data_IF_855667327793
#
_entry.id   IF_855667327793
#
_cell.length_a   1.000
_cell.length_b   1.000
_cell.length_c   1.000
_cell.angle_alpha   90.00
_cell.angle_beta   90.00
_cell.angle_gamma   90.00
#
_symmetry.space_group_name_H-M   'P 1'
#
loop_
_entity.id
_entity.type
_entity.pdbx_description
1 polymer ?
#
# COMPACT_ATOMS: atom_id res chain seq x y z
N UNK A 1 -83.72 8.04 7.98
CA UNK A 1 -84.87 7.99 7.32
C UNK A 1 -85.09 9.15 6.04
N UNK A 2 -84.76 8.87 5.02
CA UNK A 2 -84.92 10.13 3.74
C UNK A 2 -83.73 10.45 3.64
N UNK A 3 -82.97 9.89 2.50
CA UNK A 3 -82.85 9.92 1.20
C UNK A 3 -81.72 11.04 0.12
N UNK A 4 -81.00 10.98 -0.48
CA UNK A 4 -81.09 10.24 -1.40
C UNK A 4 -79.70 10.15 -2.39
N UNK A 5 -79.08 9.06 -3.29
CA UNK A 5 -78.03 9.16 -3.85
C UNK A 5 -78.89 9.85 -5.76
N UNK A 6 -78.35 10.27 -6.54
CA UNK A 6 -77.40 9.17 -7.28
C UNK A 6 -75.79 9.35 -8.31
N UNK A 7 -75.22 8.20 -8.47
CA UNK A 7 -75.33 7.69 -10.05
C UNK A 7 -73.66 8.87 -10.63
N UNK A 8 -72.97 8.54 -11.18
CA UNK A 8 -72.32 6.84 -12.10
C UNK A 8 -70.68 7.60 -12.68
N UNK A 9 -70.46 6.38 -12.49
CA UNK A 9 -68.81 6.14 -13.64
C UNK A 9 -68.03 7.38 -14.81
N UNK A 10 -67.14 7.25 -14.98
CA UNK A 10 -65.63 6.37 -15.16
C UNK A 10 -64.15 7.56 -15.49
N UNK A 11 -63.70 6.71 -15.46
CA UNK A 11 -62.33 6.94 -16.57
C UNK A 11 -61.10 7.72 -16.74
N UNK A 12 -59.98 7.43 -16.12
CA UNK A 12 -58.82 8.07 -16.87
C UNK A 12 -57.80 8.47 -16.42
N UNK A 13 -56.83 7.46 -17.05
CA UNK A 13 -55.18 7.71 -16.94
C UNK A 13 -54.43 8.77 -16.46
N UNK A 14 -53.42 8.65 -15.57
CA UNK A 14 -52.22 9.01 -15.89
C UNK A 14 -51.30 8.97 -14.38
N UNK A 15 -50.13 8.21 -14.40
CA UNK A 15 -49.66 8.46 -13.21
C UNK A 15 -48.10 9.42 -12.96
N UNK A 16 -48.31 10.04 -12.07
CA UNK A 16 -47.09 10.75 -11.64
C UNK A 16 -46.54 10.77 -9.83
N UNK A 17 -45.81 9.61 -9.32
CA UNK A 17 -45.81 10.10 -8.02
C UNK A 17 -44.62 10.65 -7.76
N UNK A 18 -44.88 11.77 -6.84
CA UNK A 18 -43.77 13.27 -7.23
C UNK A 18 -42.50 12.26 -6.12
N UNK A 19 -41.61 12.72 -6.24
CA UNK A 19 -40.23 12.06 -5.29
C UNK A 19 -40.56 13.66 -5.47
N UNK A 20 -39.91 13.26 -3.51
CA UNK A 20 -39.66 14.51 -2.44
C UNK A 20 -38.68 15.39 -3.11
N UNK A 21 -38.00 16.51 -3.38
CA UNK A 21 -36.93 17.77 -3.53
C UNK A 21 -35.53 17.28 -3.12
N UNK A 22 -36.34 17.32 -1.78
CA UNK A 22 -35.13 16.97 -1.03
C UNK A 22 -34.02 15.60 -0.96
N UNK A 23 -34.96 14.44 -1.52
CA UNK A 23 -34.12 13.44 -1.74
C UNK A 23 -33.47 13.48 -3.56
N UNK A 24 -33.80 14.09 -4.29
CA UNK A 24 -33.30 14.50 -5.24
C UNK A 24 -32.51 15.84 -5.54
N UNK A 25 -32.63 16.69 -4.29
CA UNK A 25 -31.26 17.56 -4.05
C UNK A 25 -30.44 16.75 -3.33
N UNK A 26 -30.02 15.79 -2.31
CA UNK A 26 -29.42 14.91 -1.96
C UNK A 26 -28.69 14.30 -2.48
N UNK A 27 -29.34 13.94 -4.08
CA UNK A 27 -28.66 13.04 -5.08
C UNK A 27 -27.87 13.55 -6.32
N UNK A 28 -28.55 15.05 -6.19
CA UNK A 28 -27.91 15.93 -7.15
C UNK A 28 -26.43 16.73 -6.79
N UNK A 29 -26.50 17.13 -4.91
CA UNK A 29 -25.56 17.22 -4.52
C UNK A 29 -24.38 16.69 -4.44
N UNK A 30 -24.58 15.23 -4.46
CA UNK A 30 -23.10 14.11 -4.66
C UNK A 30 -23.02 14.11 -6.06
N UNK A 31 -23.71 13.76 -7.00
CA UNK A 31 -22.93 13.64 -8.22
C UNK A 31 -22.62 15.09 -9.14
N UNK A 32 -22.51 16.36 -8.32
CA UNK A 32 -21.92 17.71 -9.12
C UNK A 32 -21.17 17.69 -8.67
N UNK A 33 -20.09 17.16 -7.14
CA UNK A 33 -19.33 17.66 -6.84
C UNK A 33 -17.77 16.65 -7.17
N UNK A 34 -16.68 18.06 -7.72
CA UNK A 34 -15.65 17.81 -8.74
C UNK A 34 -14.89 16.45 -8.35
N UNK A 35 -14.94 15.65 -7.02
CA UNK A 35 -13.74 14.66 -6.88
C UNK A 35 -14.91 13.44 -6.65
N UNK A 36 -16.51 13.55 -7.26
CA UNK A 36 -17.12 12.16 -6.62
C UNK A 36 -16.97 10.98 -7.70
N UNK A 37 -16.45 10.16 -6.60
CA UNK A 37 -15.93 8.58 -7.17
C UNK A 37 -14.63 8.84 -7.12
N UNK A 38 -13.98 9.67 -6.91
CA UNK A 38 -12.58 9.72 -6.82
C UNK A 38 -11.60 9.40 -5.49
N UNK A 39 -11.10 8.44 -5.30
CA UNK A 39 -10.24 7.81 -3.58
C UNK A 39 -8.97 8.10 -4.13
N UNK A 40 -8.48 9.08 -3.52
CA UNK A 40 -6.88 9.67 -3.11
C UNK A 40 -6.37 8.75 -2.13
N UNK A 41 -5.06 8.54 -2.97
CA UNK A 41 -3.96 8.21 -2.11
C UNK A 41 -2.59 9.26 -1.60
N UNK A 42 -2.17 9.71 -0.57
CA UNK A 42 -1.08 10.28 -0.54
C UNK A 42 0.12 9.73 -0.41
N UNK A 43 0.74 9.85 -1.19
CA UNK A 43 2.65 9.04 -1.08
C UNK A 43 3.64 10.53 -0.96
N UNK A 44 3.50 10.35 0.31
CA UNK A 44 4.44 11.59 0.75
C UNK A 44 5.89 11.73 0.85
N UNK A 45 6.50 12.43 -0.37
CA UNK A 45 7.95 12.09 -1.19
C UNK A 45 8.76 13.92 -0.74
N UNK A 46 8.35 14.24 -0.55
CA UNK A 46 8.69 15.95 -0.47
C UNK A 46 8.29 17.02 -0.11
N UNK A 47 8.93 17.01 1.62
CA UNK A 47 9.07 17.95 2.29
C UNK A 47 7.42 18.69 3.14
N UNK A 48 7.65 19.23 4.49
CA UNK A 48 7.57 20.52 5.55
C UNK A 48 6.12 19.79 6.47
N UNK A 49 6.01 19.45 7.51
CA UNK A 49 5.22 19.00 8.36
C UNK A 49 3.69 19.69 8.51
N UNK A 50 3.04 20.29 7.34
CA UNK A 50 1.88 20.85 7.48
C UNK A 50 1.24 20.26 6.03
N UNK A 51 -0.03 20.36 7.00
CA UNK A 51 -1.11 20.62 5.72
C UNK A 51 -1.90 18.67 5.43
N UNK A 52 -1.66 17.67 5.54
CA UNK A 52 -2.35 16.23 5.32
C UNK A 52 -3.91 16.08 5.59
N UNK A 53 -3.80 16.99 6.91
CA UNK A 53 -5.55 16.83 7.51
C UNK A 53 -6.45 17.80 6.09
N UNK A 54 -5.45 19.06 6.22
CA UNK A 54 -5.79 20.22 5.32
C UNK A 54 -6.39 19.61 3.69
N UNK A 55 -5.65 18.60 3.15
CA UNK A 55 -5.99 18.45 2.25
C UNK A 55 -6.85 17.28 2.53
N UNK A 56 -6.99 16.98 3.17
CA UNK A 56 -7.89 15.73 3.22
C UNK A 56 -9.69 16.47 3.35
N UNK A 57 -9.51 17.47 4.39
CA UNK A 57 -10.63 18.12 4.17
C UNK A 57 -11.36 18.57 2.93
N UNK A 58 -9.92 19.59 2.16
CA UNK A 58 -10.08 19.99 0.78
C UNK A 58 -10.69 19.06 -0.18
N UNK A 59 -10.18 17.75 -0.38
CA UNK A 59 -10.43 16.44 -0.99
C UNK A 59 -11.89 16.18 -0.88
N UNK A 60 -12.23 16.08 0.30
CA UNK A 60 -13.93 15.60 1.21
C UNK A 60 -14.95 16.61 0.81
N UNK A 61 -14.24 17.76 1.11
CA UNK A 61 -15.06 19.02 0.91
C UNK A 61 -15.95 19.10 -0.89
N UNK A 62 -14.94 18.30 -1.82
CA UNK A 62 -14.67 18.55 -3.36
C UNK A 62 -15.46 17.16 -3.73
N UNK A 63 -16.40 16.27 -2.77
CA UNK A 63 -16.92 15.03 -2.91
C UNK A 63 -16.02 13.48 -2.96
N UNK A 64 -14.67 13.83 -3.27
CA UNK A 64 -13.54 12.60 -2.72
C UNK A 64 -13.56 12.29 -1.91
N UNK A 65 -12.27 11.16 -1.66
CA UNK A 65 -12.08 10.19 -0.19
C UNK A 65 -10.80 10.18 -0.31
N UNK A 66 -10.25 9.96 0.68
CA UNK A 66 -8.69 9.74 0.77
C UNK A 66 -8.99 8.69 1.67
N UNK A 67 -8.44 7.96 1.16
CA UNK A 67 -7.87 6.01 1.48
C UNK A 67 -6.55 6.22 2.25
N UNK A 68 -6.14 5.34 2.44
CA UNK A 68 -4.74 4.69 2.87
C UNK A 68 -4.07 3.85 2.04
N UNK A 69 -2.56 3.24 2.18
CA UNK A 69 -2.50 2.15 1.64
C UNK A 69 -3.09 0.97 1.80
N UNK A 70 -4.07 0.49 2.48
CA UNK A 70 -4.71 -0.28 1.82
C UNK A 70 -5.78 -0.58 0.54
N UNK A 71 -6.32 1.45 0.60
CA UNK A 71 -7.21 1.46 -0.70
C UNK A 71 -6.13 1.50 -1.91
N UNK A 72 -5.11 1.06 -1.82
CA UNK A 72 -4.12 1.46 -2.84
C UNK A 72 -4.47 1.06 -4.78
N UNK A 73 -5.28 -0.51 -4.22
CA UNK A 73 -5.81 -1.18 -5.46
C UNK A 73 -7.30 -0.60 -6.13
N UNK A 74 -7.65 0.20 -5.23
CA UNK A 74 -9.27 0.75 -4.95
C UNK A 74 -8.74 2.19 -5.50
N UNK A 75 -7.83 2.56 -4.98
CA UNK A 75 -7.60 4.12 -5.38
C UNK A 75 -7.46 4.29 -7.19
N UNK A 76 -8.45 5.79 -7.06
CA UNK A 76 -8.19 6.39 -8.84
C UNK A 76 -7.17 7.18 -8.76
N UNK A 77 -6.86 7.63 -7.34
CA UNK A 77 -5.51 8.61 -7.61
C UNK A 77 -4.47 8.71 -6.79
N UNK A 78 -3.09 9.41 -7.25
CA UNK A 78 -2.28 9.10 -6.41
C UNK A 78 -1.76 10.45 -6.17
N UNK A 79 -1.59 11.29 -4.90
CA UNK A 79 -1.80 12.48 -4.66
C UNK A 79 -0.12 12.63 -3.71
N UNK A 80 0.67 13.29 -4.74
CA UNK A 80 1.62 13.77 -4.33
C UNK A 80 1.92 15.22 -4.33
N UNK A 81 2.64 15.11 -2.40
CA UNK A 81 3.16 16.80 -2.26
C UNK A 81 4.55 16.89 -3.02
N UNK A 82 4.57 18.00 -3.73
CA UNK A 82 5.73 18.68 -4.71
C UNK A 82 5.86 18.00 -6.32
N UNK A 83 7.14 18.24 -6.70
CA UNK A 83 7.21 17.22 -8.42
C UNK A 83 7.17 15.90 -8.18
N UNK A 84 6.63 15.08 -9.03
CA UNK A 84 7.01 13.81 -9.09
C UNK A 84 7.65 13.57 -9.99
N UNK A 85 8.50 12.65 -9.53
CA UNK A 85 9.37 11.68 -10.17
C UNK A 85 9.07 11.08 -11.37
N UNK A 86 9.33 11.56 -12.76
CA UNK A 86 8.77 10.66 -13.93
C UNK A 86 8.68 9.45 -14.49
N UNK A 87 9.51 9.03 -13.16
CA UNK A 87 9.94 7.19 -13.74
C UNK A 87 8.52 6.64 -12.20
N UNK A 88 8.60 7.45 -11.19
CA UNK A 88 7.78 6.91 -10.41
C UNK A 88 6.49 7.32 -10.77
N UNK A 89 6.20 8.40 -12.01
CA UNK A 89 4.77 7.97 -12.22
C UNK A 89 4.12 7.36 -13.43
N UNK A 90 5.24 7.29 -14.41
CA UNK A 90 5.07 5.96 -15.35
C UNK A 90 4.64 4.89 -14.91
N UNK A 91 4.72 4.34 -13.40
CA UNK A 91 4.99 3.59 -12.98
C UNK A 91 3.07 2.87 -11.96
N UNK A 92 3.04 4.09 -11.29
CA UNK A 92 1.70 4.19 -10.93
C UNK A 92 0.49 4.56 -12.46
N UNK A 93 0.64 5.40 -13.26
CA UNK A 93 -0.15 5.13 -14.39
C UNK A 93 0.00 4.04 -15.03
N UNK A 94 0.68 2.98 -15.18
CA UNK A 94 1.03 1.82 -15.89
C UNK A 94 -0.07 0.56 -15.02
N UNK A 95 -0.14 1.12 -13.53
CA UNK A 95 -1.27 0.15 -12.82
C UNK A 95 -2.63 1.20 -12.48
N UNK A 96 -2.55 2.31 -13.90
CA UNK A 96 -4.27 2.80 -13.55
C UNK A 96 -4.52 3.91 -13.09
N UNK A 97 -3.07 4.15 -12.28
CA UNK A 97 -3.85 5.27 -11.34
C UNK A 97 -3.23 6.24 -12.01
N UNK A 98 -4.45 7.74 -11.25
CA UNK A 98 -3.94 9.15 -11.94
C UNK A 98 -2.94 9.92 -11.10
N UNK A 99 -1.73 10.00 -10.99
CA UNK A 99 -1.03 11.03 -10.77
C UNK A 99 -1.43 12.17 -10.78
N UNK A 100 -1.19 13.22 -9.22
CA UNK A 100 -1.56 14.31 -9.05
C UNK A 100 -0.58 15.04 -8.12
N UNK A 101 -0.43 16.57 -8.13
CA UNK A 101 0.03 16.99 -7.25
C UNK A 101 -0.81 17.75 -6.52
N UNK A 102 -0.36 17.81 -4.86
CA UNK A 102 -1.26 18.69 -4.30
C UNK A 102 -1.79 19.77 -4.39
N UNK A 103 -0.63 20.74 -5.62
CA UNK A 103 -1.23 21.54 -6.42
C UNK A 103 -2.22 22.12 -7.04
N UNK A 104 -2.57 20.28 -7.85
CA UNK A 104 -3.62 20.70 -9.07
C UNK A 104 -4.91 20.27 -7.58
N UNK A 105 -4.56 19.77 -6.27
CA UNK A 105 -5.89 19.52 -5.32
C UNK A 105 -6.32 20.95 -5.19
N UNK A 106 -5.72 21.57 -5.01
CA UNK A 106 -5.94 22.84 -4.50
C UNK A 106 -6.66 23.88 -5.81
N UNK A 107 -6.08 23.42 -7.06
CA UNK A 107 -6.62 24.46 -7.76
C UNK A 107 -7.53 24.28 -8.24
N UNK A 108 -7.97 22.55 -8.11
CA UNK A 108 -9.20 21.96 -8.35
C UNK A 108 -10.60 22.37 -7.45
N UNK A 109 -10.07 22.84 -6.36
CA UNK A 109 -10.31 23.11 -5.22
C UNK A 109 -11.28 24.70 -5.01
N UNK A 110 -9.76 25.85 -5.20
CA UNK A 110 -10.41 27.42 -5.61
C UNK A 110 -10.85 27.42 -7.14
N UNK A 111 -11.43 26.74 -8.09
CA UNK A 111 -12.04 26.83 -9.31
C UNK A 111 -13.66 25.42 -9.18
N UNK A 112 -13.57 24.98 -7.86
CA UNK A 112 -14.90 24.29 -7.72
C UNK A 112 -15.29 23.50 -8.90
N UNK A 113 -14.33 23.07 -9.65
CA UNK A 113 -14.24 21.89 -10.83
C UNK A 113 -12.94 21.29 -11.15
N UNK A 114 -13.52 19.90 -11.67
CA UNK A 114 -12.20 18.73 -11.70
C UNK A 114 -11.87 19.10 -13.34
N UNK A 115 -10.45 19.68 -12.79
CA UNK A 115 -9.66 20.23 -13.46
C UNK A 115 -8.99 19.14 -14.88
N UNK A 116 -8.76 19.44 -15.85
CA UNK A 116 -7.59 18.20 -16.57
C UNK A 116 -6.26 18.13 -15.96
N UNK A 117 -5.55 17.00 -15.88
CA UNK A 117 -4.72 16.68 -15.00
C UNK A 117 -3.22 17.64 -15.97
N UNK A 118 -2.36 18.45 -15.77
CA UNK A 118 -2.10 18.74 -16.49
C UNK A 118 -1.00 18.08 -16.34
N UNK A 119 -0.36 17.17 -15.33
CA UNK A 119 0.58 16.00 -15.52
C UNK A 119 0.60 15.23 -16.60
N UNK A 120 -0.53 14.78 -17.08
CA UNK A 120 -1.35 13.95 -18.25
C UNK A 120 0.11 14.50 -19.81
N UNK A 121 -0.13 15.43 -20.03
CA UNK A 121 0.76 16.52 -21.76
C UNK A 121 2.32 16.39 -21.21
N UNK A 122 2.93 16.48 -20.34
CA UNK A 122 4.14 16.97 -19.85
C UNK A 122 5.05 15.62 -19.83
N UNK A 123 4.43 14.37 -20.14
CA UNK A 123 4.99 12.95 -20.33
C UNK A 123 5.55 12.57 -21.80
N UNK A 124 5.76 13.31 -22.32
CA UNK A 124 6.82 13.53 -23.92
C UNK A 124 8.14 14.15 -23.80
N UNK A 125 7.98 14.62 -23.13
CA UNK A 125 9.64 15.71 -23.14
C UNK A 125 10.53 15.83 -22.30
N UNK A 126 10.08 15.23 -21.09
CA UNK A 126 11.05 15.37 -20.07
C UNK A 126 12.24 14.49 -19.35
N UNK A 127 12.76 13.71 -20.09
CA UNK A 127 14.36 12.82 -19.48
C UNK A 127 14.98 12.90 -20.59
N UNK A 128 16.68 13.82 -20.42
CA UNK A 128 17.94 13.50 -21.37
C UNK A 128 17.95 12.07 -20.73
N UNK A 129 17.55 11.01 -21.51
CA UNK A 129 17.85 9.63 -21.71
C UNK A 129 19.25 9.43 -21.72
N UNK A 130 20.30 9.19 -21.82
CA UNK A 130 21.44 8.28 -22.41
C UNK A 130 20.46 8.11 -23.37
N UNK A 131 21.19 7.64 -25.00
CA UNK A 131 20.60 6.88 -25.95
C UNK A 131 20.82 5.21 -25.50
N UNK A 132 20.10 4.75 -24.85
CA UNK A 132 20.44 3.42 -25.03
C UNK A 132 19.82 2.49 -25.28
N UNK A 133 20.15 1.92 -26.09
CA UNK A 133 19.69 0.87 -26.95
C UNK A 133 20.05 -0.95 -26.54
N UNK A 134 19.14 -1.28 -26.34
CA UNK A 134 19.68 -2.89 -26.00
C UNK A 134 20.14 -3.65 -27.35
N UNK A 135 21.28 -4.61 -27.35
CA UNK A 135 21.71 -5.07 -28.63
C UNK A 135 20.44 -6.22 -28.71
N UNK A 136 20.06 -5.99 -30.41
CA UNK A 136 19.52 -7.36 -30.56
C UNK A 136 20.15 -8.52 -29.96
N UNK A 137 19.37 -9.44 -29.77
CA UNK A 137 19.46 -10.73 -29.19
C UNK A 137 21.46 -11.67 -29.97
N UNK A 138 21.87 -11.38 -28.95
CA UNK A 138 23.05 -12.51 -29.79
C UNK A 138 22.70 -13.68 -29.89
N UNK A 139 22.42 -13.94 -31.02
CA UNK A 139 22.53 -15.31 -31.55
C UNK A 139 23.41 -16.51 -30.64
N UNK A 140 23.09 -17.42 -29.88
CA UNK A 140 24.02 -18.19 -28.59
C UNK A 140 24.62 -19.15 -29.69
N UNK A 141 25.89 -19.19 -30.10
CA UNK A 141 26.88 -19.92 -31.12
C UNK A 141 26.86 -21.15 -29.54
N UNK A 142 26.26 -22.23 -30.24
CA UNK A 142 26.74 -23.71 -29.94
C UNK A 142 27.37 -23.95 -28.93
N UNK A 143 26.38 -24.43 -28.02
CA UNK A 143 27.21 -25.61 -26.90
C UNK A 143 26.88 -26.57 -27.49
N UNK A 144 26.75 -27.82 -27.85
CA UNK A 144 26.72 -28.84 -28.53
C UNK A 144 26.57 -30.00 -27.01
N UNK A 145 25.75 -30.60 -26.60
CA UNK A 145 25.49 -31.93 -26.07
C UNK A 145 23.98 -32.67 -25.93
N UNK A 146 24.44 -33.71 -27.02
CA UNK A 146 23.36 -34.66 -27.02
C UNK A 146 22.38 -35.23 -25.88
N UNK A 147 21.90 -35.67 -26.12
CA UNK A 147 20.90 -37.12 -25.60
C UNK A 147 19.44 -37.64 -26.96
N UNK A 148 19.60 -38.58 -27.37
CA UNK A 148 18.78 -38.51 -28.33
C UNK A 148 17.11 -39.22 -27.96
N UNK A 149 16.57 -38.67 -27.57
CA UNK A 149 15.25 -39.60 -27.49
C UNK A 149 14.26 -39.68 -28.80
N UNK A 150 13.90 -40.73 -29.29
CA UNK A 150 13.89 -41.51 -30.82
C UNK A 150 11.90 -40.95 -30.84
N UNK A 151 12.03 -40.35 -32.39
CA UNK A 151 10.29 -39.95 -32.36
C UNK A 151 9.60 -41.28 -32.23
N UNK A 152 7.87 -41.93 -32.30
CA UNK A 152 7.06 -42.38 -32.46
C UNK A 152 6.04 -41.66 -32.29
N UNK A 153 5.31 -41.82 -33.75
CA UNK A 153 3.95 -40.89 -34.15
C UNK A 153 2.66 -41.53 -33.31
N UNK A 154 1.71 -40.89 -33.27
CA UNK A 154 0.56 -41.22 -34.31
C UNK A 154 -0.51 -39.90 -34.25
N UNK A 155 -0.57 -39.43 -34.98
CA UNK A 155 -2.15 -38.38 -35.23
C UNK A 155 -3.00 -39.42 -35.75
N UNK A 156 -4.72 -38.63 -35.95
CA UNK A 156 -5.34 -37.60 -35.13
C UNK A 156 -6.75 -38.32 -35.39
N UNK A 157 -7.90 -38.29 -34.51
CA UNK A 157 -8.79 -38.16 -34.54
C UNK A 157 -10.18 -37.24 -34.01
N UNK A 158 -11.09 -36.88 -35.16
CA UNK A 158 -11.88 -35.72 -34.61
C UNK A 158 -12.77 -36.50 -33.47
N UNK A 159 -13.90 -35.67 -32.24
CA UNK A 159 -15.19 -35.64 -32.47
C UNK A 159 -15.25 -34.54 -31.23
N UNK A 160 -15.87 -33.28 -32.08
CA UNK A 160 -16.26 -32.33 -31.13
C UNK A 160 -17.95 -33.01 -30.67
N UNK A 161 -17.98 -32.74 -29.37
CA UNK A 161 -19.53 -32.75 -28.74
C UNK A 161 -19.39 -31.71 -27.53
N UNK A 162 -20.56 -30.34 -27.70
CA UNK A 162 -20.89 -29.35 -26.69
C UNK A 162 -21.27 -29.86 -25.50
N UNK A 163 -21.03 -29.97 -24.23
CA UNK A 163 -21.64 -29.84 -22.98
C UNK A 163 -21.49 -28.71 -22.44
N UNK A 164 -22.24 -27.21 -22.73
CA UNK A 164 -23.15 -26.64 -21.87
C UNK A 164 -24.21 -27.39 -20.93
N UNK A 165 -24.05 -27.27 -19.88
CA UNK A 165 -25.26 -27.74 -19.29
C UNK A 165 -24.99 -27.95 -17.77
N UNK A 166 -23.68 -28.52 -17.18
CA UNK A 166 -23.60 -29.50 -16.04
C UNK A 166 -22.98 -28.40 -15.02
N UNK A 167 -22.82 -26.73 -14.90
CA UNK A 167 -22.23 -26.16 -14.35
C UNK A 167 -23.53 -25.12 -13.77
N UNK A 168 -24.84 -25.25 -13.97
CA UNK A 168 -25.95 -24.57 -13.52
C UNK A 168 -26.57 -25.29 -11.81
N UNK A 169 -25.90 -26.28 -11.72
CA UNK A 169 -26.54 -26.88 -10.52
C UNK A 169 -25.95 -27.16 -9.28
N UNK A 170 -24.88 -26.32 -9.36
CA UNK A 170 -24.15 -26.64 -7.76
C UNK A 170 -23.66 -25.42 -7.39
N UNK A 171 -24.55 -24.25 -7.61
CA UNK A 171 -24.65 -22.95 -6.88
C UNK A 171 -25.70 -22.54 -5.68
N UNK A 172 -26.59 -23.55 -5.57
CA UNK A 172 -27.71 -23.51 -4.63
C UNK A 172 -27.77 -23.88 -3.58
N UNK A 173 -26.98 -24.44 -2.77
CA UNK A 173 -27.00 -25.51 -1.74
C UNK A 173 -25.24 -25.55 -0.66
N UNK A 174 -25.30 -24.11 -0.01
CA UNK A 174 -24.12 -24.12 1.01
C UNK A 174 -23.99 -22.59 1.63
N UNK A 175 -25.72 -21.76 1.82
CA UNK A 175 -25.71 -20.91 2.39
C UNK A 175 -26.77 -20.95 3.83
N UNK A 176 -26.38 -22.02 4.69
CA UNK A 176 -26.67 -22.02 6.08
C UNK A 176 -25.66 -20.91 6.27
N UNK A 177 -25.47 -19.86 6.76
CA UNK A 177 -24.83 -19.02 7.22
C UNK A 177 -25.16 -19.68 8.78
N UNK A 178 -24.51 -20.14 10.05
CA UNK A 178 -24.61 -20.29 11.38
C UNK A 178 -24.91 -18.53 11.55
N UNK A 179 -26.07 -18.10 11.78
CA UNK A 179 -25.77 -16.47 12.49
C UNK A 179 -25.12 -16.77 14.20
N UNK A 180 -23.84 -16.44 14.17
CA UNK A 180 -23.32 -16.53 15.15
C UNK A 180 -23.89 -15.15 15.94
N UNK A 181 -24.19 -15.49 17.24
CA UNK A 181 -24.65 -14.01 18.09
C UNK A 181 -23.59 -12.65 17.80
N UNK A 182 -23.94 -11.73 17.72
CA UNK A 182 -23.55 -10.66 16.81
C UNK A 182 -22.65 -10.22 18.72
N UNK A 183 -21.54 -10.45 19.06
CA UNK A 183 -20.82 -10.40 20.18
C UNK A 183 -21.27 -8.52 20.73
N UNK A 184 -21.70 -8.71 21.80
CA UNK A 184 -21.63 -6.93 22.52
C UNK A 184 -20.53 -6.11 22.37
N UNK A 185 -20.61 -5.07 21.70
CA UNK A 185 -19.55 -3.82 22.05
C UNK A 185 -18.28 -3.85 23.22
N UNK A 186 -17.43 -4.16 23.21
CA UNK A 186 -16.56 -4.17 24.34
C UNK A 186 -17.04 -2.67 25.62
N UNK A 187 -17.49 -3.39 26.87
CA UNK A 187 -18.31 -2.05 27.52
C UNK A 187 -16.71 -1.11 27.43
N UNK A 188 -17.27 0.00 27.17
CA UNK A 188 -16.58 1.43 27.51
C UNK A 188 -16.20 1.93 28.54
N UNK A 189 -14.77 2.35 29.33
CA UNK A 189 -15.06 3.36 30.43
C UNK A 189 -14.94 4.45 30.24
N UNK A 190 -16.13 5.31 30.86
CA UNK A 190 -16.36 6.62 30.29
C UNK A 190 -15.22 7.55 30.66
N UNK A 191 -14.48 7.60 29.74
CA UNK A 191 -13.58 9.38 29.60
C UNK A 191 -14.40 10.53 29.04
N UNK A 192 -13.58 11.22 29.59
CA UNK A 192 -14.48 12.82 28.67
C UNK A 192 -13.89 12.77 27.40
N UNK A 193 -14.09 13.79 26.70
CA UNK A 193 -12.85 13.99 25.09
C UNK A 193 -11.84 14.38 25.43
N UNK A 194 -10.85 13.92 25.64
CA UNK A 194 -9.48 14.01 26.09
C UNK A 194 -8.19 14.19 25.08
N UNK A 195 -7.20 14.46 25.57
CA UNK A 195 -5.84 14.71 24.50
C UNK A 195 -5.53 13.30 23.62
N UNK A 196 -6.02 12.53 24.16
CA UNK A 196 -6.02 10.99 23.83
C UNK A 196 -7.55 10.35 22.42
N UNK A 197 -7.87 11.39 22.53
CA UNK A 197 -9.67 11.00 21.49
C UNK A 197 -9.03 10.23 20.50
N UNK A 198 -7.60 10.85 19.42
CA UNK A 198 -7.16 10.22 18.34
C UNK A 198 -6.50 8.54 18.38
N UNK A 199 -6.21 8.21 19.87
CA UNK A 199 -5.72 7.26 19.93
C UNK A 199 -6.75 5.98 21.23
N UNK A 200 -7.10 6.61 22.01
CA UNK A 200 -8.40 5.71 22.70
C UNK A 200 -9.29 5.71 22.58
N UNK A 201 -9.82 4.51 22.45
CA UNK A 201 -11.16 4.05 22.41
C UNK A 201 -12.44 5.15 23.33
N UNK A 202 -12.84 5.97 23.01
CA UNK A 202 -14.17 7.14 23.43
C UNK A 202 -15.72 6.40 24.00
N UNK A 203 -16.52 6.81 24.59
CA UNK A 203 -17.70 6.90 24.36
C UNK A 203 -18.50 7.55 23.01
N UNK A 204 -18.19 8.25 22.61
CA UNK A 204 -18.39 8.72 21.32
C UNK A 204 -18.15 7.93 19.88
N UNK A 205 -16.87 7.08 20.01
CA UNK A 205 -17.22 5.87 19.14
C UNK A 205 -18.23 4.82 18.86
N UNK A 206 -18.84 5.40 17.69
CA UNK A 206 -20.25 4.37 17.68
C UNK A 206 -20.00 3.52 16.47
N UNK A 207 -20.22 2.36 16.00
CA UNK A 207 -20.59 1.49 15.02
C UNK A 207 -19.90 0.31 15.04
N UNK A 208 -19.71 -0.51 14.19
CA UNK A 208 -18.79 -1.68 13.78
C UNK A 208 -17.65 -1.72 14.29
N UNK A 209 -17.52 -2.74 15.20
CA UNK A 209 -15.72 -2.66 15.42
C UNK A 209 -15.79 -4.06 15.78
N UNK A 210 -14.53 -4.44 15.63
CA UNK A 210 -14.09 -5.96 15.87
C UNK A 210 -12.14 -5.97 17.05
N UNK A 211 -11.75 -6.64 17.91
CA UNK A 211 -10.93 -6.71 17.95
C UNK A 211 -9.47 -7.31 17.27
N UNK A 212 -8.10 -6.83 17.43
CA UNK A 212 -7.19 -7.70 16.04
C UNK A 212 -7.02 -8.91 16.09
N UNK A 213 -7.47 -9.53 17.23
CA UNK A 213 -7.97 -11.13 18.00
C UNK A 213 -8.88 -11.40 16.91
N UNK A 214 -9.67 -10.79 17.30
CA UNK A 214 -11.18 -11.35 16.46
C UNK A 214 -11.02 -11.25 14.87
N UNK A 215 -10.54 -10.23 14.15
CA UNK A 215 -9.93 -10.24 12.96
C UNK A 215 -9.18 -11.10 12.56
N UNK A 216 -8.20 -11.39 12.67
CA UNK A 216 -7.10 -12.67 13.18
C UNK A 216 -7.73 -13.99 12.68
N UNK A 217 -9.04 -14.33 13.68
CA UNK A 217 -9.68 -15.23 13.44
C UNK A 217 -10.20 -15.56 12.30
N UNK A 218 -10.75 -14.50 12.24
CA UNK A 218 -12.29 -14.36 11.24
C UNK A 218 -11.44 -14.38 9.37
N UNK A 219 -10.26 -13.84 9.13
CA UNK A 219 -9.35 -13.80 8.16
C UNK A 219 -8.65 -14.40 8.05
N UNK A 220 -8.21 -15.60 6.71
CA UNK A 220 -6.99 -15.38 6.40
C UNK A 220 -5.83 -14.33 5.98
N UNK A 221 -4.76 -13.93 7.11
CA UNK A 221 -3.92 -13.36 7.41
C UNK A 221 -2.62 -13.29 5.66
N UNK A 222 -2.49 -14.31 5.57
CA UNK A 222 -1.30 -14.12 4.35
C UNK A 222 -1.74 -15.22 2.98
N UNK A 223 -0.84 -14.95 2.37
CA UNK A 223 -1.57 -15.34 0.74
C UNK A 223 0.09 -16.17 0.33
N UNK A 224 -0.01 -17.26 0.03
CA UNK A 224 1.21 -17.95 -0.81
C UNK A 224 1.55 -17.45 -2.37
N UNK A 225 2.11 -16.74 -2.79
CA UNK A 225 2.23 -16.54 -3.96
C UNK A 225 3.43 -17.42 -5.04
N UNK A 226 3.41 -18.18 -5.75
CA UNK A 226 4.34 -18.02 -7.08
C UNK A 226 4.64 -17.38 -8.00
N UNK A 227 5.87 -16.83 -7.49
CA UNK A 227 6.57 -15.87 -8.41
C UNK A 227 6.70 -16.74 -10.04
N UNK A 228 6.88 -15.73 -10.79
CA UNK A 228 7.23 -16.36 -12.44
C UNK A 228 8.45 -16.42 -12.37
N UNK A 229 8.95 -17.66 -12.77
CA UNK A 229 10.25 -18.21 -13.19
C UNK A 229 10.85 -18.96 -12.02
N UNK A 230 10.28 -19.05 -10.67
CA UNK A 230 10.59 -19.50 -9.32
C UNK A 230 9.76 -20.59 -8.95
N UNK A 231 10.78 -22.11 -8.93
CA UNK A 231 9.39 -23.15 -8.66
C UNK A 231 8.78 -23.30 -7.26
N UNK A 232 9.24 -22.40 -6.03
CA UNK A 232 9.15 -22.20 -4.62
C UNK A 232 7.98 -21.23 -4.45
N UNK A 233 6.98 -21.30 -4.14
CA UNK A 233 5.88 -20.30 -3.36
C UNK A 233 6.82 -19.55 -2.11
N UNK A 234 6.10 -18.44 -2.07
CA UNK A 234 6.60 -17.30 -1.30
C UNK A 234 5.29 -16.91 -0.18
N UNK A 235 5.05 -17.40 1.55
CA UNK A 235 4.34 -16.53 2.08
C UNK A 235 4.42 -15.31 2.38
N UNK A 236 3.75 -14.67 1.92
CA UNK A 236 3.05 -12.85 2.10
C UNK A 236 1.87 -12.63 2.85
N UNK A 237 2.16 -11.28 3.81
CA UNK A 237 0.91 -10.74 4.48
C UNK A 237 0.14 -10.36 3.16
N UNK A 238 -1.01 -10.51 3.51
CA UNK A 238 -2.08 -9.57 3.10
C UNK A 238 -2.19 -8.28 3.14
N UNK A 239 -2.45 -7.37 2.22
CA UNK A 239 -2.33 -5.72 2.82
C UNK A 239 -3.62 -5.69 3.68
N UNK A 240 -4.72 -5.53 3.82
CA UNK A 240 -5.51 -5.68 5.02
C UNK A 240 -4.81 -6.14 6.46
N UNK A 241 -3.71 -7.10 6.34
CA UNK A 241 -3.28 -7.66 7.48
C UNK A 241 -2.15 -6.98 8.34
N UNK A 242 -1.01 -6.20 6.98
CA UNK A 242 -0.22 -5.54 6.86
C UNK A 242 -0.76 -3.70 7.74
N UNK A 243 -1.98 -3.38 7.36
CA UNK A 243 -2.55 -1.93 7.93
C UNK A 243 -3.15 -2.51 8.64
N UNK A 244 -3.59 -3.60 9.45
CA UNK A 244 -4.55 -3.92 10.62
C UNK A 244 -3.20 -4.05 11.78
N UNK A 245 -1.64 -4.64 11.13
CA UNK A 245 -1.00 -4.67 12.27
C UNK A 245 -0.05 -3.08 12.48
N UNK A 246 -0.21 -2.77 11.42
CA UNK A 246 1.01 -1.33 11.09
C UNK A 246 0.19 -0.41 11.78
N UNK A 247 -1.54 -0.43 11.58
CA UNK A 247 -1.88 0.78 11.81
C UNK A 247 -1.98 0.86 14.01
N UNK A 248 -1.89 -1.03 14.66
CA UNK A 248 -1.88 -1.41 16.18
C UNK A 248 -0.75 -1.09 16.28
N UNK A 249 0.39 -0.69 15.03
CA UNK A 249 2.16 -0.53 16.18
C UNK A 249 2.09 1.23 16.04
N UNK A 250 1.58 2.12 14.99
CA UNK A 250 0.98 2.99 14.80
C UNK A 250 0.29 4.00 16.20
N UNK A 251 -0.46 3.31 16.76
CA UNK A 251 -1.06 3.99 17.80
C UNK A 251 -0.31 3.74 19.35
N UNK A 252 0.33 2.53 18.86
CA UNK A 252 1.64 2.59 20.41
C UNK A 252 2.84 3.16 19.64
N UNK A 253 3.02 3.61 19.19
CA UNK A 253 4.01 4.79 18.76
C UNK A 253 3.40 6.18 18.95
N UNK A 254 2.18 6.29 18.59
CA UNK A 254 1.71 8.07 19.00
C UNK A 254 1.24 7.77 20.59
N UNK A 255 1.15 7.08 21.03
CA UNK A 255 0.81 6.76 22.42
C UNK A 255 2.38 7.03 22.92
N UNK A 256 3.53 6.66 22.73
CA UNK A 256 4.94 7.20 23.04
C UNK A 256 4.96 8.25 22.75
N UNK A 257 4.52 9.01 21.60
CA UNK A 257 4.87 10.42 21.09
C UNK A 257 4.29 11.22 22.41
N UNK A 258 3.15 10.93 22.51
CA UNK A 258 2.24 11.53 23.32
C UNK A 258 3.14 11.51 25.03
N UNK A 259 4.00 11.04 25.25
CA UNK A 259 4.38 10.72 26.66
C UNK A 259 4.07 9.75 27.67
N UNK A 260 3.56 8.44 26.95
CA UNK A 260 2.84 7.31 27.62
C UNK A 260 3.05 6.17 26.98
N UNK A 261 2.99 5.45 27.78
CA UNK A 261 3.32 3.88 27.61
C UNK A 261 2.07 3.23 28.20
N UNK A 262 2.39 1.77 27.53
CA UNK A 262 1.07 0.77 28.31
C UNK A 262 2.57 -0.32 29.16
N UNK A 263 3.99 -0.22 29.11
CA UNK A 263 5.03 -1.08 29.48
C UNK A 263 4.81 -2.50 29.27
N UNK A 264 4.16 -2.69 28.20
CA UNK A 264 3.77 -4.14 27.76
C UNK A 264 2.62 -4.97 28.01
N UNK A 265 2.09 -4.19 29.00
CA UNK A 265 0.64 -4.58 29.27
C UNK A 265 -0.59 -4.66 28.12
N UNK A 266 -0.36 -5.36 27.33
CA UNK A 266 -1.30 -5.84 26.64
C UNK A 266 -1.79 -6.92 25.58
N UNK A 267 -2.55 -6.98 25.56
CA UNK A 267 -3.05 -8.31 24.09
C UNK A 267 -3.46 -8.07 23.34
N UNK A 268 -4.02 -8.53 21.77
CA UNK A 268 -4.60 -8.29 20.46
C UNK A 268 -6.02 -7.84 20.85
N UNK A 269 -6.78 -8.32 22.24
CA UNK A 269 -7.80 -7.96 22.31
C UNK A 269 -7.84 -6.77 22.31
N UNK A 270 -7.22 -5.68 23.04
CA UNK A 270 -6.72 -4.22 23.05
C UNK A 270 -6.86 -3.21 21.84
N UNK A 271 -6.38 -3.81 20.52
CA UNK A 271 -6.64 -3.28 19.38
C UNK A 271 -7.82 -3.71 18.87
N UNK A 272 -8.49 -2.15 18.47
CA UNK A 272 -9.74 -1.97 18.00
C UNK A 272 -10.06 -1.87 16.86
N UNK A 273 -10.33 -2.67 15.71
CA UNK A 273 -10.64 -2.25 14.26
C UNK A 273 -11.41 -1.43 13.94
N UNK A 274 -11.73 -0.29 13.11
CA UNK A 274 -13.27 0.18 12.91
C UNK A 274 -13.67 -0.41 11.88
N UNK A 275 -14.87 0.06 11.42
CA UNK A 275 -15.04 -0.10 10.20
C UNK A 275 -14.27 0.75 8.62
N UNK A 276 -13.82 1.47 9.28
CA UNK A 276 -13.18 2.94 8.03
C UNK A 276 -11.50 2.02 8.40
N UNK A 277 -11.56 0.83 8.91
CA UNK A 277 -9.78 0.45 9.08
C UNK A 277 -9.30 1.63 10.13
N UNK A 278 -9.83 2.18 10.54
CA UNK A 278 -8.97 3.06 11.84
C UNK A 278 -9.25 2.48 12.97
N UNK A 279 -7.84 2.34 13.79
CA UNK A 279 -7.61 1.53 14.85
C UNK A 279 -7.41 2.85 16.41
N UNK A 280 -8.20 1.91 17.08
CA UNK A 280 -8.04 2.48 18.74
C UNK A 280 -7.55 1.62 19.52
N UNK A 281 -7.11 2.38 20.81
CA UNK A 281 -6.53 1.35 21.90
C UNK A 281 -7.49 1.15 23.33
N UNK A 282 -7.91 0.12 23.70
CA UNK A 282 -8.67 -0.01 24.84
C UNK A 282 -8.19 0.15 26.19
N UNK A 283 -7.72 1.31 26.72
CA UNK A 283 -7.72 1.31 28.00
C UNK A 283 -8.53 2.88 28.40
N UNK A 284 -7.95 2.61 29.57
CA UNK A 284 -8.15 4.16 30.21
C UNK A 284 -7.15 4.42 30.77
N UNK A 285 -7.31 6.09 31.22
CA UNK A 285 -5.86 6.39 31.47
C UNK A 285 -5.48 6.35 32.55
N UNK A 286 -5.60 6.07 33.69
CA UNK A 286 -4.98 5.15 34.98
C UNK A 286 -3.94 3.66 34.38
N UNK A 287 -4.32 2.86 33.67
CA UNK A 287 -3.75 1.75 32.99
C UNK A 287 -2.48 2.37 32.42
N UNK A 288 -2.31 3.69 31.98
CA UNK A 288 -1.19 4.10 30.95
C UNK A 288 0.00 4.59 32.23
N UNK A 289 1.25 3.89 31.59
CA UNK A 289 2.68 4.71 32.74
C UNK A 289 3.30 6.04 31.81
N UNK A 290 4.14 6.41 32.31
CA UNK A 290 4.90 7.68 32.02
C UNK A 290 5.77 6.74 30.67
N UNK A 291 6.19 7.46 29.50
CA UNK A 291 6.82 6.72 28.78
C UNK A 291 8.44 7.31 29.39
N UNK A 292 9.31 5.93 28.84
CA UNK A 292 10.47 5.73 28.93
C UNK A 292 10.88 4.83 27.70
N UNK A 293 12.63 5.23 27.08
CA UNK A 293 12.91 4.18 26.13
C UNK A 293 13.00 2.57 26.96
N UNK A 294 13.15 2.24 28.01
CA UNK A 294 12.96 1.02 28.93
C UNK A 294 11.53 0.28 28.96
N UNK A 295 9.94 1.35 28.91
CA UNK A 295 8.97 1.23 29.03
C UNK A 295 8.70 1.04 27.07
N UNK A 296 9.05 1.51 26.74
CA UNK A 296 9.16 1.90 24.74
C UNK A 296 9.42 0.26 24.80
N UNK A 297 11.13 -0.36 24.91
CA UNK A 297 11.34 -1.61 24.67
C UNK A 297 10.16 -2.54 25.05
N UNK A 298 10.07 -2.67 26.13
CA UNK A 298 8.52 -3.49 27.03
C UNK A 298 7.31 -3.41 26.12
N UNK A 299 7.22 -2.28 25.63
CA UNK A 299 5.91 -2.21 24.51
C UNK A 299 6.47 -2.96 23.45
N UNK A 300 7.36 -2.79 22.36
CA UNK A 300 7.83 -3.24 21.14
C UNK A 300 7.93 -4.64 21.64
N UNK A 301 8.68 -5.57 22.59
CA UNK A 301 9.24 -6.81 22.85
C UNK A 301 7.95 -7.42 22.99
N UNK A 302 6.45 -6.81 23.56
CA UNK A 302 5.32 -7.37 23.64
C UNK A 302 4.50 -7.24 22.72
N UNK A 303 4.50 -5.70 21.88
CA UNK A 303 3.89 -6.20 20.35
C UNK A 303 4.31 -7.40 19.39
N UNK A 304 5.90 -7.85 19.67
CA UNK A 304 6.36 -8.81 18.16
C UNK A 304 5.78 -10.16 19.19
N UNK A 305 5.64 -9.81 20.16
CA UNK A 305 5.09 -11.47 20.86
C UNK A 305 3.42 -11.40 20.82
N UNK A 306 2.70 -10.59 21.03
CA UNK A 306 1.26 -10.53 20.58
C UNK A 306 1.11 -10.73 19.21
N UNK A 307 1.68 -10.28 18.03
CA UNK A 307 1.49 -10.52 16.50
C UNK A 307 1.83 -11.97 16.44
N UNK A 308 3.18 -12.85 17.15
CA UNK A 308 3.53 -13.69 16.68
C UNK A 308 2.65 -14.62 17.49
N UNK A 309 2.71 -14.72 18.66
CA UNK A 309 1.36 -16.00 19.81
C UNK A 309 0.03 -15.45 19.36
N UNK A 310 -0.05 -14.50 19.32
CA UNK A 310 -2.16 -14.63 19.12
C UNK A 310 -2.43 -14.05 17.84
N UNK A 311 -2.06 -13.07 17.11
CA UNK A 311 -2.38 -12.72 15.68
C UNK A 311 -2.23 -13.79 14.64
N UNK A 312 -1.15 -14.55 14.58
CA UNK A 312 -0.25 -15.70 13.51
C UNK A 312 -0.44 -16.41 14.81
N UNK A 313 -0.79 -16.76 15.78
CA UNK A 313 -1.11 -18.18 16.43
C UNK A 313 0.37 -19.25 16.41
N UNK A 314 1.19 -18.73 16.57
CA UNK A 314 2.46 -19.38 16.57
C UNK A 314 2.71 -19.87 15.28
N UNK A 315 1.95 -19.85 14.28
CA UNK A 315 2.73 -20.07 12.73
C UNK A 315 3.52 -19.95 12.28
N UNK A 316 4.26 -19.98 11.30
CA UNK A 316 5.47 -19.06 10.22
C UNK A 316 4.94 -17.99 10.12
N UNK A 317 5.39 -17.33 10.65
CA UNK A 317 5.04 -15.47 9.78
C UNK A 317 5.63 -15.35 8.24
N UNK A 318 4.72 -14.79 7.56
CA UNK A 318 5.11 -14.14 6.33
C UNK A 318 6.46 -13.54 5.96
N UNK A 319 7.13 -13.53 5.19
CA UNK A 319 8.75 -13.13 5.31
C UNK A 319 8.85 -11.45 5.49
N UNK A 320 7.66 -10.83 4.84
CA UNK A 320 7.58 -9.42 4.91
C UNK A 320 7.36 -9.01 6.35
N UNK A 321 6.83 -9.68 6.81
CA UNK A 321 6.03 -9.51 8.63
C UNK A 321 7.88 -10.03 9.93
N UNK A 322 8.31 -11.01 9.04
CA UNK A 322 9.55 -11.45 10.08
C UNK A 322 10.65 -10.02 9.66
N UNK A 323 10.81 -9.59 8.74
CA UNK A 323 11.81 -8.35 8.59
C UNK A 323 11.35 -7.20 9.34
N UNK A 324 9.75 -7.23 9.08
CA UNK A 324 10.08 -5.71 9.84
C UNK A 324 9.47 -5.73 11.60
N UNK A 325 9.16 -6.96 11.53
CA UNK A 325 8.70 -7.49 13.55
C UNK A 325 10.24 -7.23 13.93
N UNK A 326 11.29 -7.76 12.70
CA UNK A 326 12.73 -8.03 13.28
C UNK A 326 13.16 -6.69 13.75
N UNK A 327 13.09 -5.50 12.75
CA UNK A 327 13.16 -4.32 13.32
C UNK A 327 12.75 -4.12 14.44
N UNK A 328 11.30 -3.88 14.37
CA UNK A 328 10.56 -3.53 15.95
C UNK A 328 11.20 -4.36 16.81
N UNK A 329 11.85 -5.55 16.88
CA UNK A 329 12.62 -6.18 18.16
C UNK A 329 13.69 -6.18 18.79
N UNK A 330 14.44 -4.87 18.28
CA UNK A 330 15.64 -4.68 18.57
C UNK A 330 15.30 -3.50 19.13
N UNK A 331 14.65 -2.64 19.40
CA UNK A 331 13.92 -1.87 20.51
C UNK A 331 13.42 -0.47 19.77
N UNK A 332 13.27 0.61 20.50
CA UNK A 332 12.76 2.21 20.29
C UNK A 332 13.80 2.41 19.80
N UNK A 333 15.30 2.64 20.00
CA UNK A 333 16.36 3.45 19.82
C UNK A 333 16.71 2.87 18.26
N UNK A 334 16.74 1.70 17.82
CA UNK A 334 17.21 0.97 16.67
C UNK A 334 16.40 1.81 14.99
N UNK A 335 15.19 2.32 14.91
CA UNK A 335 14.33 2.53 14.23
C UNK A 335 12.88 3.67 14.65
N UNK A 336 13.26 4.61 14.24
CA UNK A 336 12.46 6.02 14.26
C UNK A 336 11.31 5.29 14.02
N UNK A 337 9.85 5.41 14.90
CA UNK A 337 8.64 5.15 14.87
C UNK A 337 7.76 5.50 13.44
N UNK A 338 7.81 6.93 13.02
CA UNK A 338 8.06 7.01 11.82
C UNK A 338 8.28 6.56 10.35
N UNK A 339 9.86 5.91 10.17
CA UNK A 339 9.77 4.63 9.46
C UNK A 339 9.15 3.64 9.63
N UNK A 340 8.95 3.16 10.37
CA UNK A 340 8.51 1.54 11.17
C UNK A 340 7.06 1.93 10.79
N UNK A 341 6.18 3.25 10.97
CA UNK A 341 4.78 3.39 10.43
C UNK A 341 4.53 3.15 8.94
N UNK A 342 5.36 3.88 8.14
CA UNK A 342 6.09 3.71 6.65
C UNK A 342 6.21 2.67 6.02
N UNK A 343 6.68 1.75 6.78
CA UNK A 343 8.05 0.61 5.85
C UNK A 343 7.61 0.20 5.07
N UNK A 344 8.90 0.60 3.96
CA UNK A 344 8.79 -0.58 2.87
C UNK A 344 8.17 -1.82 2.77
N UNK A 345 8.06 -2.52 4.16
CA UNK A 345 7.40 -4.35 4.18
C UNK A 345 5.87 -4.02 3.75
N UNK A 346 5.61 -3.01 4.57
CA UNK A 346 4.00 -2.66 4.85
C UNK A 346 3.42 -2.36 3.30
N UNK A 347 3.46 -2.34 2.74
CA UNK A 347 3.50 -1.09 1.60
C UNK A 347 2.95 -2.85 0.84
N UNK A 348 2.22 -1.99 -0.52
CA UNK A 348 1.88 -2.97 -1.91
C UNK A 348 2.72 -2.84 -2.23
N UNK A 349 2.63 -4.32 -3.26
CA UNK A 349 4.44 -3.96 -4.25
C UNK A 349 4.55 -3.13 -5.17
N UNK A 350 3.74 -2.87 -5.51
CA UNK A 350 3.67 -1.37 -7.09
C UNK A 350 3.58 0.01 -6.33
N UNK A 351 3.10 0.19 -4.97
CA UNK A 351 3.59 1.01 -4.06
C UNK A 351 5.08 1.21 -3.70
N UNK A 352 5.07 0.21 -3.29
CA UNK A 352 6.53 -0.02 -2.67
C UNK A 352 8.05 0.56 -3.30
N UNK A 353 7.31 -0.34 -4.85
CA UNK A 353 8.41 0.06 -5.69
C UNK A 353 8.10 1.78 -6.36
N UNK A 354 7.26 2.25 -6.50
CA UNK A 354 6.85 3.49 -6.73
C UNK A 354 7.80 4.35 -5.68
N UNK A 355 7.96 3.85 -4.42
CA UNK A 355 8.41 4.80 -3.36
C UNK A 355 10.05 4.73 -3.79
N UNK A 356 10.30 3.37 -4.26
CA UNK A 356 11.88 3.04 -4.35
C UNK A 356 12.37 4.36 -5.14
N UNK A 357 11.74 4.52 -6.50
CA UNK A 357 12.07 5.21 -7.61
C UNK A 357 12.31 6.35 -6.91
N UNK A 358 11.36 7.09 -5.97
CA UNK A 358 11.70 8.11 -5.56
C UNK A 358 12.73 8.48 -4.59
N UNK A 359 13.16 7.50 -3.68
CA UNK A 359 14.24 7.31 -2.91
C UNK A 359 15.40 7.19 -3.63
N UNK A 360 15.43 6.26 -4.83
CA UNK A 360 16.88 6.08 -5.91
C UNK A 360 17.40 7.60 -6.37
N UNK A 361 16.00 8.62 -6.60
CA UNK A 361 15.71 9.87 -7.17
C UNK A 361 17.38 11.17 -6.42
N UNK A 362 16.18 11.00 -5.19
CA UNK A 362 16.91 11.31 -3.85
C UNK A 362 18.02 10.81 -3.80
N UNK A 363 19.07 9.59 -3.75
CA UNK A 363 19.90 8.81 -3.53
C UNK A 363 20.85 9.44 -4.48
N UNK A 364 20.70 9.25 -6.09
CA UNK A 364 21.26 10.01 -6.89
C UNK A 364 21.74 12.06 -6.84
N UNK A 365 20.63 12.70 -6.29
CA UNK A 365 20.82 13.47 -6.13
C UNK A 365 22.10 14.08 -4.88
N UNK A 366 22.01 13.81 -3.93
CA UNK A 366 22.85 14.01 -2.89
C UNK A 366 24.74 13.40 -3.29
N UNK A 367 24.87 12.45 -3.97
CA UNK A 367 26.02 12.42 -4.35
C UNK A 367 26.77 13.49 -4.71
N UNK A 368 26.54 14.79 -4.85
CA UNK A 368 26.98 15.70 -4.78
C UNK A 368 27.47 16.64 -3.82
N UNK A 369 26.83 15.98 -2.37
CA UNK A 369 26.10 17.07 -1.31
C UNK A 369 27.30 16.03 0.23
N UNK A 370 27.25 16.88 1.03
CA UNK A 370 28.65 16.53 1.80
C UNK A 370 27.95 15.38 2.79
N UNK A 371 27.06 14.68 2.92
CA UNK A 371 26.18 13.78 3.66
C UNK A 371 25.99 12.75 2.63
N UNK A 372 26.76 12.76 1.37
CA UNK A 372 27.13 11.43 0.07
C UNK A 372 27.78 10.41 1.03
N UNK A 373 28.99 10.83 1.92
CA UNK A 373 30.14 9.83 2.83
C UNK A 373 29.53 8.49 3.60
N UNK A 374 28.41 9.14 4.49
CA UNK A 374 28.05 8.64 5.21
C UNK A 374 26.73 7.98 4.91
N UNK A 375 25.84 7.88 3.98
CA UNK A 375 24.61 7.39 3.26
C UNK A 375 25.45 6.37 2.81
N UNK A 376 26.79 6.23 1.83
CA UNK A 376 27.38 5.39 1.33
C UNK A 376 27.70 4.06 2.19
N UNK A 377 28.01 5.19 3.38
CA UNK A 377 28.79 4.13 4.35
C UNK A 377 27.92 3.20 4.78
N UNK A 378 26.67 3.39 5.39
CA UNK A 378 25.61 2.78 5.67
C UNK A 378 24.90 2.12 5.05
N UNK A 379 25.12 1.63 3.76
CA UNK A 379 24.82 0.81 3.05
C UNK A 379 25.60 -0.05 1.83
N UNK A 380 27.06 0.07 2.38
CA UNK A 380 28.40 -0.80 2.01
C UNK A 380 28.51 -2.01 2.26
N UNK A 381 27.14 -2.83 3.00
CA UNK A 381 27.04 -4.25 2.68
C UNK A 381 26.50 -4.68 1.86
N UNK A 382 26.23 -3.99 0.89
CA UNK A 382 25.86 -4.52 -0.23
C UNK A 382 26.72 -4.28 -1.64
N UNK A 383 27.72 -3.69 -1.33
CA UNK A 383 29.04 -3.75 -1.93
C UNK A 383 29.42 -5.30 -2.53
N UNK A 384 30.09 -5.67 -3.64
CA UNK A 384 30.10 -6.47 -4.11
C UNK A 384 28.95 -7.55 -4.33
N UNK A 385 27.80 -7.18 -4.71
CA UNK A 385 26.65 -7.92 -4.72
C UNK A 385 26.72 -8.61 -6.11
N UNK A 386 26.25 -9.62 -6.37
CA UNK A 386 25.93 -11.09 -7.40
C UNK A 386 25.22 -10.84 -8.69
N UNK A 387 25.58 -10.89 -9.73
CA UNK A 387 24.94 -11.27 -10.90
C UNK A 387 23.38 -11.62 -10.36
N UNK A 388 22.59 -10.86 -10.96
CA UNK A 388 20.84 -11.11 -10.66
C UNK A 388 20.49 -12.46 -11.14
N UNK A 389 19.75 -13.11 -10.28
CA UNK A 389 19.40 -14.26 -11.21
C UNK A 389 18.36 -14.31 -11.85
N UNK A 390 17.40 -13.26 -11.76
CA UNK A 390 16.67 -12.88 -12.82
C UNK A 390 17.05 -12.73 -14.32
N UNK A 391 16.46 -13.34 -15.50
CA UNK A 391 17.10 -13.18 -16.60
C UNK A 391 16.52 -11.79 -17.31
N UNK A 392 15.39 -11.48 -16.40
CA UNK A 392 14.98 -9.90 -16.66
C UNK A 392 16.20 -9.12 -16.52
N UNK A 393 16.44 -8.87 -15.05
CA UNK A 393 18.07 -8.12 -14.49
C UNK A 393 19.09 -8.45 -15.40
N UNK A 394 19.14 -9.73 -15.62
CA UNK A 394 20.30 -9.97 -16.81
C UNK A 394 20.39 -9.32 -17.78
N UNK A 395 19.00 -8.83 -18.75
CA UNK A 395 19.41 -8.29 -20.46
C UNK A 395 19.55 -7.27 -19.78
N UNK A 396 19.65 -6.48 -18.69
CA UNK A 396 20.00 -4.68 -18.29
C UNK A 396 20.98 -5.14 -17.39
N UNK A 397 21.72 -5.60 -17.27
CA UNK A 397 23.38 -5.78 -16.62
C UNK A 397 24.04 -4.85 -17.34
N UNK A 398 24.03 -4.45 -18.59
CA UNK A 398 25.05 -3.78 -18.91
C UNK A 398 24.15 -2.71 -19.66
N UNK A 399 24.44 -1.07 -20.27
CA UNK A 399 23.76 -0.01 -20.68
C UNK A 399 24.79 0.38 -21.76
N UNK A 400 24.57 0.93 -22.48
CA UNK A 400 24.71 1.90 -24.05
C UNK A 400 25.32 3.43 -23.31
N UNK A 401 26.41 3.74 -23.03
CA UNK A 401 26.63 4.83 -22.51
C UNK A 401 26.15 6.40 -23.82
N UNK A 402 26.04 7.79 -23.72
CA UNK A 402 26.04 8.64 -24.48
C UNK A 402 26.55 8.35 -26.27
N UNK A 403 27.84 7.75 -25.97
CA UNK A 403 28.65 7.56 -27.09
C UNK A 403 28.50 5.70 -27.36
N UNK A 404 27.34 5.08 -27.27
CA UNK A 404 27.21 3.68 -27.65
C UNK A 404 28.22 2.90 -26.93
N UNK A 405 28.57 3.23 -26.36
CA UNK A 405 29.98 2.17 -25.21
C UNK A 405 29.20 1.22 -24.15
N UNK A 406 29.62 0.37 -24.43
CA UNK A 406 28.73 -0.82 -23.32
C UNK A 406 29.33 -0.67 -21.68
N UNK A 407 28.83 -0.39 -21.06
CA UNK A 407 29.37 0.40 -19.86
C UNK A 407 28.18 -0.88 -18.65
N UNK A 408 29.07 -1.49 -17.74
CA UNK A 408 28.65 -2.56 -16.70
C UNK A 408 28.84 -1.67 -15.66
N UNK A 409 27.39 -1.57 -14.63
CA UNK A 409 27.14 -1.37 -13.21
C UNK A 409 27.97 -1.32 -12.56
N UNK A 410 28.22 -0.42 -11.30
CA UNK A 410 29.58 -0.89 -10.83
C UNK A 410 29.33 -1.65 -9.46
N UNK A 411 30.06 -2.16 -8.71
CA UNK A 411 30.04 -3.48 -8.19
C UNK A 411 29.91 -2.93 -6.87
N UNK A 412 29.17 -2.08 -6.44
CA UNK A 412 28.69 -1.45 -5.43
C UNK A 412 27.02 -0.98 -5.29
N UNK A 413 27.11 -0.64 -3.87
CA UNK A 413 25.67 0.00 -3.92
C UNK A 413 25.07 0.80 -4.82
N UNK A 414 25.73 1.91 -5.40
CA UNK A 414 25.02 2.63 -6.51
C UNK A 414 24.70 1.61 -7.61
N UNK A 415 25.74 1.04 -8.03
CA UNK A 415 25.48 0.64 -9.37
C UNK A 415 24.64 -0.45 -9.53
N UNK A 416 23.99 -1.15 -7.84
CA UNK A 416 22.78 -2.04 -8.02
C UNK A 416 21.77 -1.57 -7.99
N UNK A 417 22.06 0.09 -7.07
CA UNK A 417 20.52 0.68 -7.32
C UNK A 417 20.08 1.17 -8.27
N UNK A 418 20.97 1.77 -9.56
CA UNK A 418 21.06 1.67 -11.23
C UNK A 418 20.47 0.97 -11.59
N UNK A 419 21.27 -0.50 -11.44
CA UNK A 419 20.30 -1.81 -11.95
C UNK A 419 19.28 -1.53 -12.06
N UNK A 420 18.91 -1.43 -10.72
CA UNK A 420 16.78 -2.40 -10.13
C UNK A 420 16.04 -0.79 -11.36
N UNK A 421 16.50 0.48 -10.84
CA UNK A 421 16.05 1.70 -11.82
C UNK A 421 16.15 1.14 -13.19
N UNK A 422 17.10 1.40 -13.91
CA UNK A 422 17.10 1.37 -15.38
C UNK A 422 17.03 0.40 -15.61
N UNK A 423 16.52 -1.15 -15.13
CA UNK A 423 16.15 -2.01 -15.45
C UNK A 423 14.08 -1.95 -15.87
N UNK A 424 13.64 -1.20 -14.46
CA UNK A 424 12.25 -0.75 -15.36
C UNK A 424 11.95 -0.18 -16.46
N UNK A 425 13.08 0.82 -17.11
CA UNK A 425 13.32 1.07 -18.34
C UNK A 425 13.22 0.99 -19.63
N UNK A 426 13.77 -0.23 -19.09
CA UNK A 426 14.13 -0.85 -20.82
C UNK A 426 13.33 -1.79 -21.60
N UNK A 427 12.59 -2.97 -20.69
CA UNK A 427 12.07 -4.18 -21.02
C UNK A 427 10.76 -4.65 -20.40
N UNK A 428 10.67 -3.90 -19.32
CA UNK A 428 9.86 -4.52 -18.29
C UNK A 428 8.35 -3.80 -18.56
N UNK A 429 7.68 -2.94 -19.31
CA UNK A 429 6.78 -2.35 -19.86
C UNK A 429 5.40 -3.90 -19.89
N UNK A 430 6.03 -4.46 -20.73
CA UNK A 430 5.21 -5.88 -20.97
C UNK A 430 5.01 -6.72 -20.08
N UNK A 431 5.90 -6.84 -18.91
CA UNK A 431 6.05 -8.05 -17.44
C UNK A 431 6.15 -6.83 -16.46
N UNK A 432 5.63 -5.84 -16.28
CA UNK A 432 5.84 -5.03 -14.95
C UNK A 432 5.47 -4.97 -14.09
N UNK A 433 3.95 -6.01 -13.67
CA UNK A 433 3.74 -6.69 -12.54
C UNK A 433 4.95 -7.53 -12.03
N UNK A 434 5.61 -8.66 -13.26
CA UNK A 434 6.29 -9.31 -12.97
C UNK A 434 8.11 -8.80 -12.59
N UNK A 435 8.12 -8.27 -13.02
CA UNK A 435 9.23 -7.33 -12.35
C UNK A 435 8.87 -6.78 -11.63
N UNK A 436 7.97 -6.07 -10.84
CA UNK A 436 7.92 -5.53 -9.69
C UNK A 436 8.01 -6.79 -8.35
N UNK A 437 7.54 -7.66 -8.56
CA UNK A 437 7.00 -8.66 -7.67
C UNK A 437 8.47 -9.11 -7.44
N UNK A 438 9.03 -9.50 -8.14
CA UNK A 438 10.67 -9.80 -8.26
C UNK A 438 11.97 -8.79 -7.35
N UNK A 439 11.37 -7.47 -7.54
CA UNK A 439 12.45 -6.69 -7.02
C UNK A 439 11.41 -6.93 -5.16
N UNK A 440 10.37 -6.91 -5.50
CA UNK A 440 10.10 -6.81 -4.06
C UNK A 440 10.33 -7.93 -2.94
N UNK A 441 10.77 -9.40 -3.87
CA UNK A 441 11.27 -10.45 -3.25
C UNK A 441 12.67 -10.59 -2.86
N UNK A 442 13.91 -10.34 -4.03
CA UNK A 442 15.01 -9.85 -3.65
C UNK A 442 15.47 -9.36 -3.42
N UNK A 443 15.01 -7.91 -3.39
CA UNK A 443 16.11 -7.02 -2.98
C UNK A 443 15.11 -6.11 -2.25
N UNK A 444 13.52 -6.59 -1.60
CA UNK A 444 12.87 -5.61 -0.56
C UNK A 444 13.99 -5.25 0.38
N UNK A 445 15.02 -5.93 1.08
CA UNK A 445 16.00 -5.72 2.14
C UNK A 445 16.40 -4.47 2.25
N UNK A 446 17.27 -4.01 0.78
CA UNK A 446 18.12 -3.47 0.00
C UNK A 446 17.01 -1.88 0.16
N UNK A 447 15.80 -2.29 -0.18
CA UNK A 447 14.76 -1.20 -0.32
C UNK A 447 14.76 -0.53 0.84
N UNK A 448 14.43 -1.46 2.03
CA UNK A 448 14.57 -0.91 3.18
C UNK A 448 15.63 0.17 3.77
N UNK A 449 16.69 -1.04 3.62
CA UNK A 449 18.09 -0.23 3.86
C UNK A 449 18.37 1.62 3.54
N UNK A 450 17.72 1.22 2.08
CA UNK A 450 17.84 2.95 1.44
C UNK A 450 16.96 3.80 2.24
N UNK A 451 15.80 3.16 2.46
CA UNK A 451 14.49 4.19 2.85
C UNK A 451 14.91 4.80 4.92
N UNK A 452 16.05 3.53 4.87
CA UNK A 452 16.13 4.09 6.75
C UNK A 452 17.43 4.94 6.34
N UNK A 453 18.62 4.50 5.74
CA UNK A 453 19.87 5.37 5.54
C UNK A 453 19.04 6.55 5.36
N UNK A 454 18.44 6.78 3.96
CA UNK A 454 17.29 8.22 4.01
C UNK A 454 17.03 9.17 4.83
N UNK A 455 16.63 8.47 5.52
CA UNK A 455 15.71 9.36 7.06
C UNK A 455 16.79 9.59 7.70
N UNK A 456 17.17 8.74 8.24
CA UNK A 456 18.66 8.61 9.22
C UNK A 456 19.78 9.98 8.54
N UNK A 457 19.78 10.44 7.80
CA UNK A 457 20.26 11.51 6.75
C UNK A 457 19.47 12.76 6.69
N UNK A 458 18.39 12.55 7.39
CA UNK A 458 17.17 13.79 7.12
C UNK A 458 16.48 13.82 6.08
N UNK A 459 17.16 13.07 4.87
CA UNK A 459 16.23 13.58 3.12
C UNK A 459 14.85 12.91 3.34
N UNK A 460 14.30 12.23 4.28
CA UNK A 460 12.69 11.90 4.67
C UNK A 460 12.25 12.13 5.48
N UNK A 461 12.25 13.05 6.07
CA UNK A 461 11.96 14.68 6.70
C UNK A 461 10.15 14.35 6.81
N UNK A 462 9.38 14.16 5.90
CA UNK A 462 8.55 14.39 5.28
C UNK A 462 7.80 13.12 6.13
N UNK A 463 8.64 12.10 6.65
CA UNK A 463 7.90 10.84 7.08
C UNK A 463 7.90 10.98 8.63
N UNK A 464 8.29 12.26 9.47
CA UNK A 464 7.77 12.71 10.70
C UNK A 464 6.28 12.73 11.13
N UNK A 465 5.83 11.88 11.48
CA UNK A 465 4.36 12.05 12.30
C UNK A 465 4.27 13.23 13.23
N UNK A 466 3.72 14.38 12.71
CA UNK A 466 2.93 15.19 13.81
C UNK A 466 1.81 14.38 14.70
N UNK A 467 2.28 14.09 16.22
CA UNK A 467 1.02 13.20 17.15
C UNK A 467 0.38 14.58 17.96
N UNK A 468 -0.10 15.32 16.82
CA UNK A 468 -1.42 15.95 17.63
C UNK A 468 -2.45 15.45 18.36
#
# INVERSE_FOLDING_TARGET
>A
MIERAPEEESAGRGGTTGRSPAREEARASRGDKPFFGLLFIFVDHFVEDVGLDDYTQIIESLGGKVGTGINYNEATHIAVKGQVPPGARIFWEADGKTVTTTAWIENCFNMRKLLTNPCKDSSESLLPSPDMTPLATIKSRNCLSDSKISSKNCSPSNKRTSKKDEELRISQSRRKMLKFPTPDPPRVPSLPTGLYHSILVCESDSGWSESLYDHALRFKLHHNTLLPGFTTESKLSKISTKVAVGGSYSKLAGLHGKGKSLGGNFSSRNFIIYKDDSIKLLFSEDQLVDYSDAEGDKDYASFVKMITDEVFHKQPLPVDMIEWLRVISQGVAVCSPNILAHHIYLMEPFQAYGTFVVMYQLFSSIESTKGWSALSASLSHFDGWSLPRCKMLLKTYYYLDKNGNCVFYEYDVRGLLRLIWNSSKYQSRRDLQFFVQMVMKDYLRLLCDLQRALYDGGYLSHLQLNYR
#
